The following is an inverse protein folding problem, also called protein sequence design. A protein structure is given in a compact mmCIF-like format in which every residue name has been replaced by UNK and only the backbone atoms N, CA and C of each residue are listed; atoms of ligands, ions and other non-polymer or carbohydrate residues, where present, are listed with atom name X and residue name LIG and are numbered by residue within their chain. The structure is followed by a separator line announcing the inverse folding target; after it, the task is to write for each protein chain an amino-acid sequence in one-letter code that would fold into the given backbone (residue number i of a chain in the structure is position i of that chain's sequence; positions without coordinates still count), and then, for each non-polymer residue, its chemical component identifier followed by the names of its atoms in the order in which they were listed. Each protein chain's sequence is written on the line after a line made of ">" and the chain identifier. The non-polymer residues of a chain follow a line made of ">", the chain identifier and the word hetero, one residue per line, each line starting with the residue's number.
data_IF_482389805062
#
_entry.id   IF_482389805062
#
_cell.length_a   1.000
_cell.length_b   1.000
_cell.length_c   1.000
_cell.angle_alpha   90.00
_cell.angle_beta   90.00
_cell.angle_gamma   90.00
#
_symmetry.space_group_name_H-M   'P 1'
#
loop_
_entity.id
_entity.type
_entity.pdbx_description
1 polymer ?
#
# COMPACT_ATOMS: atom_id res chain seq x y z
N UNK A 1 2.35 -34.67 72.53
CA UNK A 1 0.73 -34.99 72.95
C UNK A 1 -0.38 -35.05 71.54
N UNK A 2 -0.34 -35.87 71.15
CA UNK A 2 -1.38 -36.18 70.03
C UNK A 2 -3.01 -36.90 70.91
N UNK A 3 -4.20 -36.17 70.41
CA UNK A 3 -5.88 -36.38 70.47
C UNK A 3 -5.96 -36.12 69.01
N UNK A 4 -7.23 -36.42 68.73
CA UNK A 4 -7.41 -37.93 68.50
C UNK A 4 -8.43 -37.73 66.82
N UNK A 5 -8.20 -38.73 66.52
CA UNK A 5 -8.80 -39.36 65.50
C UNK A 5 -10.71 -39.73 66.11
N UNK A 6 -11.62 -39.75 64.89
CA UNK A 6 -12.98 -40.54 64.68
C UNK A 6 -13.78 -40.01 64.04
N UNK A 7 -14.18 -39.78 62.48
CA UNK A 7 -15.00 -41.24 62.35
C UNK A 7 -16.94 -40.66 62.91
N UNK A 8 -18.32 -40.37 61.93
CA UNK A 8 -18.49 -40.97 60.53
C UNK A 8 -19.67 -40.53 60.77
N UNK A 9 -20.40 -40.72 59.32
CA UNK A 9 -21.60 -40.95 58.99
C UNK A 9 -22.81 -40.10 58.56
N UNK A 10 -23.15 -40.37 57.31
CA UNK A 10 -24.11 -39.97 56.65
C UNK A 10 -25.78 -40.31 56.70
N UNK A 11 -26.42 -39.52 56.90
CA UNK A 11 -27.93 -39.70 55.90
C UNK A 11 -28.62 -38.47 54.96
N UNK A 12 -29.11 -39.16 53.95
CA UNK A 12 -29.67 -38.84 52.87
C UNK A 12 -31.26 -37.87 53.15
N UNK A 13 -31.55 -37.29 53.24
CA UNK A 13 -32.67 -37.08 52.30
C UNK A 13 -33.20 -35.61 51.12
N UNK A 14 -33.67 -35.90 50.51
CA UNK A 14 -34.46 -35.34 48.91
C UNK A 14 -35.41 -34.04 49.20
N UNK A 15 -34.89 -32.53 48.50
CA UNK A 15 -36.04 -32.41 47.93
C UNK A 15 -36.76 -30.82 48.54
N UNK A 16 -36.65 -29.81 48.26
CA UNK A 16 -37.00 -29.34 47.70
C UNK A 16 -36.69 -27.48 47.32
N UNK A 17 -37.14 -27.58 46.23
CA UNK A 17 -36.48 -26.12 45.15
C UNK A 17 -37.41 -24.74 45.27
N UNK A 18 -36.57 -23.79 46.07
CA UNK A 18 -36.95 -22.56 45.68
C UNK A 18 -35.55 -21.46 45.90
N UNK A 19 -35.65 -21.05 44.34
CA UNK A 19 -34.75 -19.96 43.85
C UNK A 19 -35.47 -18.68 44.57
N UNK A 20 -34.97 -17.29 44.35
CA UNK A 20 -34.36 -16.74 45.39
C UNK A 20 -34.93 -14.96 46.17
N UNK A 21 -34.55 -14.73 47.24
CA UNK A 21 -34.94 -12.84 46.74
C UNK A 21 -33.21 -12.14 46.69
N UNK A 22 -33.80 -10.90 45.76
CA UNK A 22 -32.53 -10.34 45.27
C UNK A 22 -31.82 -9.92 46.14
N UNK A 23 -30.25 -9.38 46.19
CA UNK A 23 -29.45 -8.58 46.59
C UNK A 23 -29.35 -7.58 45.89
N UNK A 24 -29.68 -6.75 47.08
CA UNK A 24 -29.49 -4.77 46.33
C UNK A 24 -28.08 -4.82 45.70
N UNK A 25 -28.01 -3.88 44.51
CA UNK A 25 -26.94 -3.43 44.32
C UNK A 25 -26.06 -2.36 45.32
N UNK A 26 -24.99 -2.43 45.36
CA UNK A 26 -24.60 -1.96 46.37
C UNK A 26 -24.02 -0.76 45.82
N UNK A 27 -24.27 0.73 46.07
CA UNK A 27 -23.88 1.55 46.00
C UNK A 27 -22.34 2.25 45.71
N UNK A 28 -22.13 2.43 44.33
CA UNK A 28 -20.65 2.81 43.97
C UNK A 28 -20.60 4.16 43.58
N UNK A 29 -19.67 5.13 43.47
CA UNK A 29 -19.33 6.33 43.44
C UNK A 29 -17.98 6.40 42.56
N UNK A 30 -18.15 7.85 41.40
CA UNK A 30 -17.12 7.50 41.05
C UNK A 30 -15.84 8.86 41.42
N UNK A 31 -14.18 8.81 41.19
CA UNK A 31 -13.87 9.52 41.56
C UNK A 31 -13.63 10.48 40.64
N UNK A 32 -13.84 12.05 41.11
CA UNK A 32 -13.94 13.07 40.49
C UNK A 32 -12.06 13.55 39.69
N UNK A 33 -11.39 12.61 40.45
CA UNK A 33 -9.99 13.34 39.94
C UNK A 33 -9.42 12.01 39.27
N UNK A 34 -9.60 11.04 39.01
CA UNK A 34 -9.35 9.66 38.34
C UNK A 34 -10.16 9.17 37.50
N UNK A 35 -11.35 9.37 37.65
CA UNK A 35 -12.69 8.75 37.20
C UNK A 35 -12.38 7.14 37.07
N UNK A 36 -12.49 6.71 38.44
CA UNK A 36 -12.72 4.99 38.99
C UNK A 36 -13.77 4.94 39.95
N UNK A 37 -14.39 4.14 39.63
CA UNK A 37 -15.53 3.36 40.60
C UNK A 37 -15.24 2.89 41.86
N UNK A 38 -15.26 3.64 42.48
CA UNK A 38 -15.64 2.34 43.73
C UNK A 38 -16.75 2.73 45.20
N UNK A 39 -17.17 1.14 45.88
CA UNK A 39 -17.76 1.41 46.48
C UNK A 39 -17.96 2.19 47.63
N UNK A 40 -19.00 2.93 47.93
CA UNK A 40 -18.74 3.74 48.86
C UNK A 40 -17.74 4.02 49.97
N UNK A 41 -18.04 2.70 50.54
CA UNK A 41 -16.62 2.93 51.49
C UNK A 41 -14.81 2.91 51.04
N UNK A 42 -15.14 2.71 49.67
CA UNK A 42 -13.42 2.70 49.26
C UNK A 42 -13.17 3.88 48.44
N UNK A 43 -14.31 5.27 48.17
CA UNK A 43 -14.23 6.02 47.64
C UNK A 43 -13.57 7.22 48.61
N UNK A 44 -14.02 7.60 49.91
CA UNK A 44 -13.40 7.63 51.16
C UNK A 44 -11.75 7.81 51.16
N UNK A 45 -11.14 6.39 51.40
CA UNK A 45 -10.52 5.96 51.39
C UNK A 45 -9.10 6.57 50.14
N UNK A 46 -9.80 6.62 49.18
CA UNK A 46 -8.81 6.88 47.62
C UNK A 46 -8.61 8.23 47.71
N UNK A 47 -9.73 9.18 47.88
CA UNK A 47 -9.91 10.36 48.31
C UNK A 47 -9.29 11.39 48.49
N UNK A 48 -8.61 10.54 49.95
CA UNK A 48 -7.37 10.76 50.63
C UNK A 48 -5.89 10.73 50.17
N UNK A 49 -5.81 9.99 49.19
CA UNK A 49 -4.45 10.22 48.62
C UNK A 49 -4.54 10.18 46.83
N UNK A 50 -5.79 10.18 46.47
CA UNK A 50 -6.10 10.53 44.54
C UNK A 50 -5.66 12.07 44.48
N UNK A 51 -5.84 13.33 45.51
CA UNK A 51 -5.28 14.24 44.81
C UNK A 51 -4.20 14.68 45.29
N UNK A 52 -3.44 14.55 46.25
CA UNK A 52 -2.16 14.17 46.67
C UNK A 52 -1.15 13.39 45.28
N UNK A 53 -1.49 12.39 44.74
CA UNK A 53 -0.84 11.62 43.89
C UNK A 53 -1.59 12.27 42.35
N UNK A 54 -2.12 13.10 42.03
CA UNK A 54 -2.35 13.71 41.09
C UNK A 54 -1.86 14.97 40.72
N UNK A 55 -1.51 16.28 42.10
CA UNK A 55 -0.64 16.90 42.47
C UNK A 55 1.09 17.05 41.68
N UNK A 56 1.28 15.49 42.22
CA UNK A 56 2.51 15.30 42.38
C UNK A 56 2.72 14.87 40.72
N UNK A 57 1.84 13.80 40.09
CA UNK A 57 2.21 13.84 38.41
C UNK A 57 1.50 15.03 37.96
N UNK A 58 1.03 16.47 38.22
CA UNK A 58 1.28 17.27 37.97
C UNK A 58 2.53 18.41 37.97
N UNK A 59 2.69 18.46 38.96
CA UNK A 59 4.59 18.63 39.14
C UNK A 59 5.65 17.92 38.54
N UNK A 60 5.70 16.85 38.00
CA UNK A 60 6.18 16.01 37.52
C UNK A 60 6.23 16.07 36.16
N UNK A 61 5.35 16.44 35.37
CA UNK A 61 4.75 16.64 34.40
C UNK A 61 5.32 17.73 33.85
N UNK A 62 4.86 18.76 34.72
CA UNK A 62 6.11 20.29 34.40
C UNK A 62 7.53 20.16 34.92
N UNK A 63 8.04 19.32 35.00
CA UNK A 63 9.50 18.97 35.65
C UNK A 63 9.97 18.46 34.14
N UNK A 64 9.64 18.10 33.10
CA UNK A 64 10.06 17.43 31.89
C UNK A 64 11.16 18.66 31.49
N UNK A 65 12.36 18.34 32.38
CA UNK A 65 13.69 19.07 32.24
C UNK A 65 13.67 18.83 30.93
N UNK A 66 12.83 20.05 29.48
CA UNK A 66 13.69 20.15 28.45
C UNK A 66 14.99 20.77 28.65
N UNK A 67 16.06 19.78 27.78
CA UNK A 67 17.26 19.83 27.58
C UNK A 67 17.25 20.54 26.02
N UNK A 68 17.67 21.91 26.33
CA UNK A 68 18.16 22.68 25.44
C UNK A 68 19.44 22.47 24.56
N UNK A 69 19.18 22.04 23.86
CA UNK A 69 20.38 21.28 22.95
C UNK A 69 20.72 22.90 22.26
N UNK A 70 22.60 23.22 22.34
CA UNK A 70 22.69 24.56 22.10
C UNK A 70 23.05 24.23 20.42
N UNK A 71 22.80 24.25 19.70
CA UNK A 71 22.34 24.24 17.66
C UNK A 71 23.91 25.04 17.51
N UNK A 72 25.05 24.92 17.26
CA UNK A 72 25.98 25.92 17.00
C UNK A 72 26.26 26.53 15.21
N UNK A 73 25.00 25.65 14.57
CA UNK A 73 25.45 25.52 13.27
C UNK A 73 23.70 24.77 12.76
N UNK A 74 23.08 25.63 12.00
CA UNK A 74 21.56 25.42 11.92
C UNK A 74 21.35 24.57 10.89
N UNK A 75 22.66 24.75 9.60
CA UNK A 75 22.30 23.94 8.47
C UNK A 75 22.73 22.69 8.54
N UNK A 76 23.67 22.17 9.09
CA UNK A 76 24.19 21.05 9.82
C UNK A 76 23.00 20.43 10.36
N UNK A 77 22.86 20.58 11.75
CA UNK A 77 21.66 20.29 12.53
C UNK A 77 20.21 20.38 11.28
N UNK A 78 20.13 20.56 10.53
CA UNK A 78 18.29 20.46 9.57
C UNK A 78 19.25 19.36 8.89
N UNK A 79 20.50 19.15 8.56
CA UNK A 79 20.63 18.05 7.34
C UNK A 79 20.99 16.91 8.25
N UNK A 80 21.40 17.00 9.66
CA UNK A 80 21.28 15.51 10.64
C UNK A 80 19.68 16.03 10.61
N UNK A 81 18.61 16.22 10.72
CA UNK A 81 17.44 15.61 11.50
C UNK A 81 17.16 15.48 9.99
N UNK A 82 17.27 15.66 8.43
CA UNK A 82 16.74 14.73 7.64
C UNK A 82 16.95 13.50 7.36
N UNK A 83 18.32 13.04 7.74
CA UNK A 83 18.34 11.79 8.70
C UNK A 83 17.90 11.18 9.52
N UNK A 84 17.13 11.50 10.53
CA UNK A 84 16.48 10.65 11.68
C UNK A 84 15.00 10.69 11.30
N UNK A 85 14.24 9.54 11.11
CA UNK A 85 12.88 8.60 11.58
C UNK A 85 12.21 9.47 12.17
N UNK A 86 10.90 9.38 11.99
CA UNK A 86 10.08 10.01 12.38
C UNK A 86 10.17 9.46 14.44
N UNK A 87 10.47 8.72 14.83
CA UNK A 87 10.35 8.10 15.92
C UNK A 87 10.98 9.17 17.05
N UNK A 88 12.48 8.96 16.13
CA UNK A 88 13.71 9.59 17.06
C UNK A 88 13.19 11.48 16.71
N UNK A 89 13.13 12.10 15.75
CA UNK A 89 12.14 13.20 15.82
C UNK A 89 11.26 13.31 17.15
N UNK A 90 10.23 12.63 16.94
CA UNK A 90 8.99 11.91 17.99
C UNK A 90 9.79 12.56 19.44
N UNK A 91 10.57 11.60 19.79
CA UNK A 91 11.44 11.45 20.98
C UNK A 91 12.57 12.67 21.37
N UNK A 92 13.40 13.17 20.17
CA UNK A 92 13.87 14.78 20.17
C UNK A 92 12.64 15.53 20.68
N UNK A 93 11.75 16.09 19.98
CA UNK A 93 10.35 16.46 20.51
C UNK A 93 10.23 16.30 22.21
N UNK A 94 9.83 15.29 22.86
CA UNK A 94 9.30 15.44 23.54
C UNK A 94 10.36 15.49 24.74
N UNK A 95 11.76 15.46 24.49
CA UNK A 95 13.28 15.53 25.45
C UNK A 95 13.15 17.25 24.97
N UNK A 96 13.79 17.77 24.14
CA UNK A 96 13.73 19.61 23.92
C UNK A 96 12.60 20.20 24.23
N UNK A 97 11.09 19.71 23.92
CA UNK A 97 10.10 20.06 23.67
C UNK A 97 10.35 20.96 21.89
N UNK A 98 11.07 20.77 21.34
CA UNK A 98 11.00 21.83 20.17
C UNK A 98 9.84 20.88 19.10
N UNK A 99 9.19 22.04 18.09
CA UNK A 99 8.81 20.90 16.99
C UNK A 99 9.50 21.29 15.82
N UNK A 100 9.64 19.50 15.42
CA UNK A 100 10.18 19.34 13.96
C UNK A 100 9.24 18.97 13.25
N UNK A 101 8.95 19.61 11.38
CA UNK A 101 8.32 19.75 10.62
C UNK A 101 7.74 18.02 10.15
N UNK A 102 8.79 17.72 10.18
CA UNK A 102 9.06 16.01 9.96
C UNK A 102 8.38 15.00 11.08
N UNK A 103 7.65 15.53 12.08
CA UNK A 103 7.00 15.04 13.04
C UNK A 103 5.82 14.76 12.28
N UNK A 104 5.34 13.55 11.95
CA UNK A 104 4.35 13.10 11.85
C UNK A 104 3.96 12.04 13.21
N UNK A 105 2.47 12.83 13.92
CA UNK A 105 2.08 12.21 14.98
C UNK A 105 1.60 10.61 15.05
N UNK A 106 0.86 10.73 14.07
CA UNK A 106 -0.11 9.28 13.54
C UNK A 106 1.02 8.57 12.90
N UNK A 107 2.11 8.13 12.71
CA UNK A 107 3.25 7.49 12.61
C UNK A 107 3.70 6.70 14.11
N UNK A 108 3.66 7.76 14.96
CA UNK A 108 3.97 7.19 16.55
C UNK A 108 3.51 6.48 17.57
N UNK A 109 3.20 5.02 16.64
CA UNK A 109 2.18 4.26 17.69
C UNK A 109 3.28 3.45 18.24
N UNK A 110 3.40 3.58 19.62
CA UNK A 110 4.11 3.14 20.65
C UNK A 110 3.48 1.56 21.11
N UNK A 111 5.14 0.54 20.71
CA UNK A 111 4.96 -0.74 21.56
C UNK A 111 4.81 -0.73 22.76
N UNK A 112 4.24 -0.79 23.69
CA UNK A 112 5.05 -0.83 25.17
C UNK A 112 5.71 -2.31 26.17
N UNK A 113 5.99 -3.05 24.91
CA UNK A 113 7.11 -3.91 25.20
C UNK A 113 8.48 -3.41 24.64
N UNK A 114 8.59 -3.35 24.18
CA UNK A 114 10.29 -3.19 23.35
C UNK A 114 10.78 -2.01 23.35
N UNK A 115 10.27 -0.94 23.91
CA UNK A 115 10.57 0.85 23.17
C UNK A 115 11.23 1.26 21.72
N UNK A 116 11.09 0.15 21.06
CA UNK A 116 11.68 0.29 19.82
C UNK A 116 9.92 0.86 18.71
N UNK A 117 10.27 1.04 17.76
CA UNK A 117 9.56 0.91 16.47
C UNK A 117 8.69 -0.10 16.23
N UNK A 118 7.37 -0.17 16.74
CA UNK A 118 6.54 -1.46 16.08
C UNK A 118 6.35 -0.85 14.77
N UNK A 119 7.14 -1.37 13.05
CA UNK A 119 7.04 -0.81 12.21
C UNK A 119 5.06 -1.46 11.79
N UNK A 120 4.92 -0.62 11.68
CA UNK A 120 2.95 -0.78 10.89
C UNK A 120 3.18 -1.80 10.23
N UNK A 121 2.48 -2.94 10.35
CA UNK A 121 1.60 -3.70 9.49
C UNK A 121 1.97 -3.62 8.33
N UNK A 122 3.23 -4.50 7.66
CA UNK A 122 3.55 -4.33 6.46
C UNK A 122 2.55 -5.43 5.18
N UNK A 123 1.92 -4.67 4.30
CA UNK A 123 1.29 -4.77 3.14
C UNK A 123 2.39 -5.85 2.37
N UNK A 124 1.92 -6.53 1.97
CA UNK A 124 2.72 -7.66 1.16
C UNK A 124 3.38 -7.03 -0.11
N UNK A 125 2.80 -5.79 -0.52
CA UNK A 125 3.87 -5.12 -1.21
C UNK A 125 4.75 -4.50 -1.14
N UNK A 126 4.54 -3.88 0.67
CA UNK A 126 5.25 -2.76 1.40
C UNK A 126 6.93 -4.57 1.58
N UNK A 127 6.17 -5.14 1.95
CA UNK A 127 7.32 -6.53 1.70
C UNK A 127 8.04 -6.78 0.78
N UNK A 128 7.75 -6.45 -0.02
CA UNK A 128 8.38 -6.88 -1.52
C UNK A 128 8.95 -5.70 -2.08
N UNK A 129 8.48 -4.49 -1.67
CA UNK A 129 9.50 -3.42 -2.37
C UNK A 129 11.10 -2.75 -1.05
N UNK A 130 10.40 -2.67 -0.02
CA UNK A 130 11.29 -2.50 1.08
C UNK A 130 12.35 -3.70 1.42
N UNK A 131 11.99 -4.86 1.62
CA UNK A 131 13.02 -5.83 2.28
C UNK A 131 13.12 -6.74 1.12
N UNK A 132 12.51 -6.53 -0.47
CA UNK A 132 13.62 -7.87 -1.30
C UNK A 132 12.63 -8.81 -1.54
N UNK A 133 11.61 -9.36 -0.47
CA UNK A 133 11.00 -10.57 -0.53
C UNK A 133 10.10 -11.03 -1.72
N UNK A 134 10.45 -11.94 -2.88
CA UNK A 134 9.74 -12.44 -3.51
C UNK A 134 8.54 -13.15 -3.26
N UNK A 135 7.33 -13.14 -4.39
CA UNK A 135 6.22 -13.85 -3.97
C UNK A 135 6.41 -15.00 -3.79
N UNK A 136 7.18 -15.99 -3.95
CA UNK A 136 7.61 -17.24 -3.48
C UNK A 136 7.72 -17.23 -2.12
N UNK A 137 8.77 -16.46 -1.10
CA UNK A 137 9.82 -15.76 -0.43
C UNK A 137 8.38 -16.16 0.99
N UNK A 138 6.89 -15.68 0.24
CA UNK A 138 5.47 -15.64 1.40
C UNK A 138 5.24 -16.92 1.41
N UNK A 139 5.64 -18.15 0.84
CA UNK A 139 4.99 -19.70 1.19
C UNK A 139 5.75 -20.42 1.89
N UNK A 140 7.00 -20.06 1.95
CA UNK A 140 8.42 -20.50 2.84
C UNK A 140 8.35 -20.25 4.11
N UNK A 141 7.71 -19.30 4.62
CA UNK A 141 8.10 -18.29 5.91
C UNK A 141 6.74 -18.88 6.75
N UNK A 142 7.18 -19.17 7.66
CA UNK A 142 6.15 -20.07 8.66
C UNK A 142 4.58 -18.98 9.82
N UNK A 143 4.96 -17.64 9.38
CA UNK A 143 3.97 -16.31 9.90
C UNK A 143 3.61 -15.89 8.87
N UNK A 144 3.26 -16.65 7.47
CA UNK A 144 2.32 -15.65 6.08
C UNK A 144 1.10 -16.24 6.20
N UNK A 145 0.51 -17.17 7.34
CA UNK A 145 -1.05 -17.43 7.14
C UNK A 145 -2.02 -15.95 8.08
N UNK A 146 -2.33 -15.26 7.74
CA UNK A 146 -2.93 -14.10 7.59
C UNK A 146 -3.34 -13.32 9.00
N UNK A 147 -2.10 -12.76 9.35
CA UNK A 147 -2.34 -12.09 10.87
C UNK A 147 -0.45 -11.12 10.93
N UNK A 148 -0.62 -10.16 10.38
CA UNK A 148 1.09 -9.10 10.38
C UNK A 148 1.97 -9.94 10.62
N UNK A 149 2.94 -9.25 9.44
CA UNK A 149 3.84 -9.60 9.09
C UNK A 149 5.25 -8.92 10.34
N UNK A 150 5.70 -10.14 11.82
CA UNK A 150 6.43 -9.17 11.80
C UNK A 150 7.78 -9.05 11.76
N UNK A 151 8.33 -7.86 11.02
CA UNK A 151 9.37 -6.75 10.48
C UNK A 151 10.56 -7.70 11.24
N UNK A 152 10.54 -7.99 12.66
CA UNK A 152 11.79 -8.70 13.38
C UNK A 152 12.04 -9.74 12.49
N UNK A 153 10.98 -10.75 12.11
CA UNK A 153 10.91 -12.00 11.67
C UNK A 153 11.39 -12.20 10.27
N UNK A 154 10.59 -10.86 9.34
CA UNK A 154 11.58 -10.59 8.27
C UNK A 154 12.62 -10.31 7.96
N UNK A 155 13.42 -9.66 8.46
CA UNK A 155 14.39 -8.94 9.22
C UNK A 155 15.57 -10.37 8.97
N UNK A 156 15.17 -11.26 10.31
CA UNK A 156 15.98 -12.54 10.50
C UNK A 156 15.78 -12.99 9.42
N UNK A 157 15.14 -13.99 8.64
CA UNK A 157 14.58 -14.16 7.84
C UNK A 157 15.93 -13.65 6.16
N UNK A 158 15.47 -12.55 6.30
CA UNK A 158 16.80 -11.84 5.29
C UNK A 158 18.00 -12.28 5.42
N UNK A 159 18.60 -11.77 6.60
CA UNK A 159 19.71 -11.88 6.98
C UNK A 159 20.12 -13.58 6.80
N UNK A 160 19.58 -14.11 7.34
CA UNK A 160 19.89 -15.96 7.58
C UNK A 160 19.73 -16.17 5.78
N UNK A 161 18.54 -15.94 5.25
CA UNK A 161 18.85 -16.10 3.35
C UNK A 161 20.45 -15.55 2.36
N UNK A 162 20.70 -13.98 3.48
CA UNK A 162 21.71 -13.50 2.52
C UNK A 162 22.95 -13.60 3.27
N UNK A 163 23.32 -14.50 4.33
CA UNK A 163 24.30 -14.68 5.57
C UNK A 163 24.77 -13.64 6.55
N UNK A 164 24.05 -12.03 6.10
CA UNK A 164 24.47 -11.15 6.46
C UNK A 164 23.48 -9.75 6.59
N UNK A 165 23.38 -8.97 7.30
CA UNK A 165 22.76 -7.24 7.07
C UNK A 165 23.46 -6.77 5.80
N UNK A 166 24.65 -6.92 5.88
CA UNK A 166 25.29 -6.24 5.02
C UNK A 166 25.15 -7.36 3.71
N UNK A 167 25.20 -8.65 3.58
CA UNK A 167 24.72 -9.14 2.33
C UNK A 167 23.15 -9.19 2.27
N UNK A 168 22.47 -8.65 3.10
CA UNK A 168 20.81 -8.39 2.23
C UNK A 168 21.06 -6.97 1.62
N UNK A 169 21.90 -5.67 2.63
CA UNK A 169 21.93 -4.37 1.31
C UNK A 169 22.52 -4.70 0.44
N UNK A 170 23.15 -5.59 -0.03
CA UNK A 170 23.85 -6.17 -1.44
C UNK A 170 23.03 -6.45 -2.17
N UNK A 171 22.18 -7.37 -2.03
CA UNK A 171 20.70 -8.25 -2.51
C UNK A 171 20.00 -7.00 -2.78
N UNK A 172 19.40 -6.46 -2.25
CA UNK A 172 18.66 -5.43 -2.52
C UNK A 172 19.16 -4.46 -3.81
N UNK A 173 20.45 -4.21 -3.69
CA UNK A 173 20.86 -3.15 -4.33
C UNK A 173 20.88 -3.43 -5.49
N UNK A 174 21.66 -4.78 -5.78
CA UNK A 174 21.69 -5.52 -7.18
C UNK A 174 20.23 -5.69 -7.59
N UNK A 175 19.24 -6.71 -6.75
CA UNK A 175 18.04 -6.15 -7.61
C UNK A 175 17.14 -4.95 -7.88
N UNK A 176 17.38 -3.69 -7.57
CA UNK A 176 16.80 -2.27 -8.18
C UNK A 176 17.60 -2.01 -9.14
N UNK A 177 18.90 -2.50 -9.43
CA UNK A 177 19.44 -2.63 -10.61
C UNK A 177 19.27 -3.19 -11.51
N UNK A 178 18.59 -4.38 -11.38
CA UNK A 178 17.95 -5.12 -12.20
C UNK A 178 16.82 -4.81 -12.91
N UNK A 179 15.95 -4.34 -11.52
CA UNK A 179 14.45 -3.51 -12.16
C UNK A 179 14.67 -2.69 -12.24
N UNK A 180 15.80 -1.39 -12.16
CA UNK A 180 15.75 -0.05 -12.86
C UNK A 180 16.40 0.09 -14.27
N UNK A 181 17.09 -1.57 -14.89
CA UNK A 181 17.81 -1.72 -16.00
C UNK A 181 16.05 -2.15 -17.17
N UNK A 182 15.86 -2.88 -16.49
CA UNK A 182 14.42 -4.05 -16.92
C UNK A 182 13.35 -3.01 -17.40
N UNK A 183 13.12 -1.50 -16.60
CA UNK A 183 12.42 -0.69 -17.07
C UNK A 183 12.61 0.43 -18.15
N UNK A 184 14.04 1.06 -17.81
CA UNK A 184 14.68 1.42 -18.80
C UNK A 184 14.71 0.83 -20.27
N UNK A 185 14.60 -0.44 -20.29
CA UNK A 185 14.71 -1.34 -21.76
C UNK A 185 13.31 -1.35 -22.20
N UNK A 186 12.19 -1.58 -21.36
CA UNK A 186 10.81 -1.33 -21.48
C UNK A 186 10.52 0.07 -22.25
N UNK A 187 10.95 1.22 -21.23
CA UNK A 187 10.48 2.54 -21.90
C UNK A 187 11.35 2.85 -22.77
N UNK A 188 12.23 1.88 -23.34
CA UNK A 188 13.74 2.34 -24.85
C UNK A 188 12.48 1.78 -25.69
N UNK A 189 11.72 0.73 -25.42
CA UNK A 189 11.03 -0.18 -26.73
C UNK A 189 9.92 0.46 -26.74
N UNK A 190 9.03 1.34 -25.82
CA UNK A 190 8.06 1.99 -25.91
C UNK A 190 8.18 3.20 -26.51
N UNK A 191 9.00 3.87 -26.50
CA UNK A 191 9.84 5.27 -27.52
C UNK A 191 9.92 5.31 -28.51
N UNK A 192 10.62 3.65 -29.29
CA UNK A 192 10.60 2.84 -30.32
C UNK A 192 9.60 2.90 -31.29
N UNK A 193 8.80 2.02 -30.35
CA UNK A 193 7.38 1.84 -30.66
C UNK A 193 6.65 3.20 -31.33
N UNK A 194 6.54 4.22 -30.62
CA UNK A 194 5.91 5.34 -30.35
C UNK A 194 6.57 6.47 -31.50
N UNK A 195 7.67 6.34 -31.69
CA UNK A 195 8.37 7.09 -32.52
C UNK A 195 8.15 6.40 -33.89
N UNK A 196 8.48 4.91 -34.43
CA UNK A 196 7.96 4.21 -35.45
C UNK A 196 6.05 4.29 -36.17
N UNK A 197 5.37 4.02 -35.05
CA UNK A 197 4.22 4.75 -35.80
C UNK A 197 3.84 5.80 -35.99
N UNK A 198 4.77 7.10 -35.25
CA UNK A 198 4.64 8.22 -35.66
C UNK A 198 5.45 8.77 -37.02
N UNK A 199 5.97 7.71 -37.41
CA UNK A 199 7.38 7.79 -38.85
C UNK A 199 5.73 7.26 -39.49
N UNK A 200 4.97 6.33 -39.75
CA UNK A 200 3.89 5.95 -40.49
C UNK A 200 3.08 7.18 -40.81
N UNK A 201 2.20 6.70 -42.30
CA UNK A 201 1.48 8.48 -42.83
C UNK A 201 0.41 8.56 -42.13
N UNK A 202 -0.11 10.18 -41.96
CA UNK A 202 -0.56 10.96 -41.13
C UNK A 202 -1.91 9.82 -41.03
N UNK A 203 -2.94 10.00 -40.18
CA UNK A 203 -4.02 9.23 -39.87
C UNK A 203 -4.22 7.75 -39.83
N UNK A 204 -3.12 6.75 -40.48
CA UNK A 204 -3.22 5.73 -40.48
C UNK A 204 -3.27 5.05 -38.87
N UNK A 205 -2.36 5.15 -37.86
CA UNK A 205 -2.18 4.90 -36.58
C UNK A 205 -3.80 4.96 -36.06
N UNK A 206 -4.79 6.07 -36.41
CA UNK A 206 -6.16 6.40 -35.62
C UNK A 206 -7.27 4.95 -36.70
N UNK A 207 -6.96 5.25 -38.19
CA UNK A 207 -7.76 3.99 -38.34
C UNK A 207 -7.81 2.82 -37.97
N UNK A 208 -6.04 2.30 -37.86
CA UNK A 208 -5.89 1.18 -37.78
C UNK A 208 -6.27 0.57 -36.40
N UNK A 209 -6.24 1.75 -35.44
CA UNK A 209 -6.77 1.70 -33.98
C UNK A 209 -8.51 1.32 -34.11
N UNK A 210 -8.96 2.27 -34.99
CA UNK A 210 -10.22 1.82 -34.90
C UNK A 210 -11.39 1.03 -35.77
N UNK A 211 -10.33 0.32 -36.84
CA UNK A 211 -10.63 -1.07 -37.04
C UNK A 211 -10.33 -2.72 -36.19
N UNK A 212 -9.60 -2.00 -34.78
CA UNK A 212 -9.36 -2.99 -34.29
C UNK A 212 -8.01 -4.00 -34.50
N UNK A 213 -7.22 -3.55 -35.18
CA UNK A 213 -6.14 -3.94 -36.12
C UNK A 213 -5.21 -4.24 -35.42
N UNK A 214 -3.83 -5.28 -34.68
CA UNK A 214 -2.78 -5.41 -33.73
C UNK A 214 -1.88 -5.92 -34.35
N UNK A 215 -1.36 -5.87 -35.57
CA UNK A 215 -0.05 -6.31 -36.09
C UNK A 215 1.17 -5.95 -35.47
N UNK A 216 2.25 -6.47 -34.87
CA UNK A 216 3.01 -5.76 -34.40
C UNK A 216 4.71 -5.92 -35.50
N UNK A 217 4.24 -6.49 -36.84
CA UNK A 217 5.32 -6.68 -37.37
C UNK A 217 5.46 -5.21 -38.13
N UNK A 218 6.72 -4.67 -38.30
CA UNK A 218 7.08 -3.18 -38.48
C UNK A 218 7.08 -3.34 -40.12
N UNK A 219 7.18 -4.57 -40.83
CA UNK A 219 7.08 -4.42 -42.15
C UNK A 219 6.05 -4.38 -42.46
N UNK A 220 4.79 -5.15 -42.27
CA UNK A 220 3.78 -5.52 -42.52
C UNK A 220 2.80 -4.20 -42.13
N UNK A 221 3.57 -3.33 -40.98
CA UNK A 221 2.34 -2.21 -40.53
C UNK A 221 3.10 -1.02 -42.02
N UNK A 222 3.91 -1.04 -42.48
CA UNK A 222 5.11 -0.48 -43.46
C UNK A 222 4.09 -0.50 -44.69
N UNK A 223 3.80 -1.65 -45.28
CA UNK A 223 3.36 -1.61 -46.33
C UNK A 223 1.64 -1.52 -45.90
N UNK A 224 1.04 -1.69 -45.08
CA UNK A 224 -0.11 -1.30 -44.58
C UNK A 224 -0.62 0.10 -44.80
N UNK A 225 0.80 1.01 -44.40
CA UNK A 225 0.55 2.31 -44.44
C UNK A 225 0.76 2.88 -45.56
N UNK A 226 1.47 2.41 -46.63
CA UNK A 226 1.29 2.49 -48.23
C UNK A 226 0.44 2.35 -48.63
N UNK A 227 -0.34 1.22 -48.67
CA UNK A 227 -1.67 1.19 -48.95
C UNK A 227 -2.86 1.79 -48.25
N UNK A 228 -2.89 2.22 -47.25
CA UNK A 228 -3.57 3.23 -46.73
C UNK A 228 -3.37 4.76 -47.52
N UNK A 229 -2.61 5.26 -47.94
CA UNK A 229 -2.03 6.35 -48.17
C UNK A 229 -2.62 6.34 -49.92
N UNK A 230 -2.56 5.38 -50.38
CA UNK A 230 -3.16 4.94 -52.05
C UNK A 230 -4.53 4.73 -52.31
N UNK A 231 -5.02 4.22 -51.61
CA UNK A 231 -6.10 4.45 -51.02
C UNK A 231 -6.59 5.09 -50.82
N UNK A 232 -6.63 5.93 -49.74
CA UNK A 232 -7.27 7.38 -49.19
C UNK A 232 -6.88 8.42 -50.11
N UNK A 233 -5.71 8.39 -51.09
CA UNK A 233 -5.62 9.25 -52.84
C UNK A 233 -7.31 9.26 -53.24
N UNK A 234 -7.13 7.71 -53.96
CA UNK A 234 -8.24 7.28 -54.46
C UNK A 234 -9.45 7.60 -54.65
N UNK A 235 -9.61 7.61 -53.24
CA UNK A 235 -11.08 8.00 -52.69
C UNK A 235 -10.92 9.27 -52.42
N UNK A 236 -10.24 10.43 -51.92
CA UNK A 236 -9.97 11.43 -52.02
C UNK A 236 -10.32 12.24 -53.46
N UNK A 237 -9.80 11.66 -54.96
CA UNK A 237 -9.75 12.02 -55.80
C UNK A 237 -11.59 11.59 -56.31
N UNK A 238 -12.46 10.84 -55.66
CA UNK A 238 -13.66 10.78 -56.14
C UNK A 238 -14.32 11.08 -54.89
N UNK A 239 -13.81 12.35 -54.16
CA UNK A 239 -15.02 12.73 -53.08
C UNK A 239 -15.45 11.85 -52.34
N UNK A 240 -14.99 10.52 -52.12
CA UNK A 240 -15.14 9.49 -50.99
C UNK A 240 -14.52 9.56 -50.26
N UNK A 241 -15.10 9.25 -48.59
CA UNK A 241 -14.44 9.33 -47.51
C UNK A 241 -13.85 7.57 -46.96
N UNK A 242 -12.79 7.89 -46.27
CA UNK A 242 -12.57 6.35 -45.89
C UNK A 242 -13.53 6.17 -44.70
N UNK A 243 -14.12 5.24 -44.56
CA UNK A 243 -14.82 4.78 -43.36
C UNK A 243 -13.73 3.56 -42.82
N UNK A 244 -13.91 3.49 -41.24
CA UNK A 244 -12.92 2.49 -40.36
C UNK A 244 -14.49 1.50 -40.74
N UNK A 245 -15.80 1.66 -40.92
CA UNK A 245 -16.68 0.64 -40.97
C UNK A 245 -16.91 -0.15 -42.47
N UNK A 246 -15.84 -0.41 -43.67
CA UNK A 246 -15.77 -0.93 -44.24
C UNK A 246 -14.77 -1.88 -44.68
N UNK A 247 -15.26 -3.17 -44.60
CA UNK A 247 -14.28 -4.26 -44.31
C UNK A 247 -13.68 -4.09 -45.51
N UNK A 248 -14.23 -3.92 -47.11
CA UNK A 248 -13.61 -4.16 -48.10
C UNK A 248 -12.21 -3.16 -48.10
N UNK A 249 -12.23 -1.85 -47.73
CA UNK A 249 -11.17 -0.90 -47.39
C UNK A 249 -10.44 -1.08 -46.09
N UNK A 250 -10.60 -2.19 -44.95
CA UNK A 250 -10.16 -2.63 -44.10
C UNK A 250 -9.28 -3.67 -45.03
N UNK A 251 -9.83 -4.45 -45.35
CA UNK A 251 -8.86 -6.06 -45.91
C UNK A 251 -8.01 -5.53 -46.68
N UNK A 252 -7.96 -4.42 -47.87
CA UNK A 252 -6.90 -3.97 -48.75
C UNK A 252 -6.03 -3.20 -47.68
N UNK A 253 -6.28 -2.53 -47.09
CA UNK A 253 -4.91 -2.00 -45.88
C UNK A 253 -4.45 -2.69 -45.21
N UNK A 254 -5.13 -3.94 -44.83
CA UNK A 254 -4.27 -4.56 -43.82
C UNK A 254 -3.93 -6.22 -44.22
N UNK A 255 -4.16 -6.48 -45.24
CA UNK A 255 -4.23 -7.68 -46.38
C UNK A 255 -3.87 -7.45 -47.56
N UNK A 256 -3.95 -6.33 -48.16
CA UNK A 256 -3.93 -6.08 -49.86
C UNK A 256 -4.72 -7.23 -50.58
N UNK A 257 -5.99 -7.38 -50.10
CA UNK A 257 -7.03 -7.93 -50.87
C UNK A 257 -7.60 -7.09 -51.63
N UNK A 258 -7.32 -7.54 -53.28
CA UNK A 258 -8.11 -7.08 -54.29
C UNK A 258 -7.69 -5.68 -54.62
N UNK A 259 -7.60 -5.44 -56.24
CA UNK A 259 -7.17 -4.76 -56.43
C UNK A 259 -7.12 -2.95 -56.20
N UNK A 260 -6.78 -1.58 -55.98
CA UNK A 260 -7.37 -0.63 -55.40
C UNK A 260 -8.56 0.13 -56.77
N UNK A 261 -8.59 -0.31 -57.28
CA UNK A 261 -9.50 0.43 -58.73
C UNK A 261 -10.79 -0.55 -57.95
N UNK A 262 -11.02 -2.20 -58.34
CA UNK A 262 -12.36 -2.18 -57.78
C UNK A 262 -12.32 -1.98 -56.09
N UNK A 263 -11.55 -1.72 -55.19
CA UNK A 263 -12.20 -1.37 -53.96
C UNK A 263 -13.22 0.25 -53.83
N UNK A 264 -12.17 0.83 -54.86
CA UNK A 264 -12.66 2.36 -55.16
C UNK A 264 -14.08 2.11 -55.81
N UNK A 265 -14.35 1.66 -56.38
CA UNK A 265 -15.61 1.59 -57.26
C UNK A 265 -16.41 0.79 -56.36
N UNK A 266 -16.73 0.02 -55.87
CA UNK A 266 -17.34 -0.85 -54.77
C UNK A 266 -17.61 -0.47 -53.48
N UNK A 267 -16.57 0.81 -52.69
CA UNK A 267 -17.04 1.81 -52.15
C UNK A 267 -17.86 2.73 -52.68
N UNK A 268 -17.71 3.16 -53.57
CA UNK A 268 -18.78 4.34 -54.12
C UNK A 268 -20.08 3.86 -54.67
N UNK A 269 -20.82 2.47 -55.33
CA UNK A 269 -21.50 1.91 -55.08
C UNK A 269 -22.22 1.77 -53.62
N UNK A 270 -21.14 1.81 -52.57
CA UNK A 270 -21.86 1.22 -51.06
C UNK A 270 -22.42 2.99 -50.63
N UNK A 271 -21.55 3.74 -51.02
CA UNK A 271 -22.17 4.98 -50.25
C UNK A 271 -23.17 5.98 -51.05
N UNK A 272 -23.32 5.31 -52.42
CA UNK A 272 -24.64 5.69 -53.59
C UNK A 272 -25.74 5.32 -52.89
N UNK A 273 -25.82 4.21 -52.34
CA UNK A 273 -27.06 3.55 -52.00
C UNK A 273 -27.61 3.63 -50.38
N UNK A 274 -26.72 3.99 -49.89
CA UNK A 274 -26.51 4.89 -48.22
C UNK A 274 -26.84 6.23 -48.52
N UNK A 275 -27.24 7.16 -49.70
CA UNK A 275 -27.38 8.56 -49.97
C UNK A 275 -28.87 8.68 -50.39
N UNK A 276 -29.46 7.16 -51.24
CA UNK A 276 -30.62 7.16 -51.08
C UNK A 276 -31.85 6.48 -50.68
N UNK A 277 -31.38 6.37 -49.74
CA UNK A 277 -32.68 6.01 -48.45
C UNK A 277 -31.98 6.98 -47.22
#
# INVERSE_FOLDING_TARGET
>A
MAKHKRDENAVAKDQEQKTPPPKLAKSTAVCEYCDKEFTTRGISLHLKKCPAKQAHNKAAAKKTRSYKFSILNEAVHEEILSFLGNQTLTKMQMISGDRYQQCEPALARYCCKCENDNPVILDKQVAKDKYGLREKDFYDTPSVSGQNDDCIALENYMIEMCGSKMGWTRYIAKRDIRKRKARATRKQNEDEMDAFLKSLAPGFVPYVWAIGYKKTDDNLLRESSQRFVALKAKLDERGLHLRASSTLCSDYITEGVGKIEDVVRDTESAQSSLSLN
#
